data_IF_486477740050
#
_entry.id   IF_486477740050
#
_cell.length_a   1.000
_cell.length_b   1.000
_cell.length_c   1.000
_cell.angle_alpha   90.00
_cell.angle_beta   90.00
_cell.angle_gamma   90.00
#
_symmetry.space_group_name_H-M   'P 1'
#
loop_
_entity.id
_entity.type
_entity.pdbx_description
1 polymer ?
#
# COMPACT_ATOMS: atom_id res chain seq x y z
N UNK A 1 15.85 -3.10 19.36
CA UNK A 1 15.23 -4.12 18.08
C UNK A 1 15.64 -3.17 16.90
N UNK A 2 16.08 -4.35 16.51
CA UNK A 2 17.10 -3.64 14.57
C UNK A 2 16.71 -4.43 13.67
N UNK A 3 16.51 -3.65 12.71
CA UNK A 3 16.27 -4.74 11.54
C UNK A 3 17.66 -4.29 10.13
N UNK A 4 18.21 -5.20 9.91
CA UNK A 4 19.09 -5.48 8.99
C UNK A 4 19.39 -5.86 7.58
N UNK A 5 19.72 -4.93 6.49
CA UNK A 5 19.52 -5.89 5.38
C UNK A 5 20.53 -6.91 5.12
N UNK A 6 19.56 -7.98 4.60
CA UNK A 6 20.65 -9.23 4.36
C UNK A 6 21.29 -9.31 3.12
N UNK A 7 20.22 -8.45 1.71
CA UNK A 7 20.22 -9.03 0.49
C UNK A 7 19.46 -8.11 -0.46
N UNK A 8 19.72 -7.71 -1.49
CA UNK A 8 18.87 -6.38 -2.04
C UNK A 8 18.75 -7.14 -3.60
N UNK A 9 17.85 -7.33 -4.38
CA UNK A 9 17.48 -7.96 -5.60
C UNK A 9 16.67 -7.57 -6.67
N UNK A 10 16.38 -8.24 -7.74
CA UNK A 10 15.43 -7.35 -8.16
C UNK A 10 14.47 -8.87 -8.72
N UNK A 11 13.46 -9.25 -8.85
CA UNK A 11 12.65 -10.53 -9.56
C UNK A 11 12.12 -9.50 -10.67
N UNK A 12 12.34 -10.35 -11.71
CA UNK A 12 11.90 -10.00 -13.16
C UNK A 12 10.48 -11.44 -13.00
N UNK A 13 9.66 -10.71 -13.90
CA UNK A 13 9.16 -11.90 -15.09
C UNK A 13 9.73 -12.93 -15.42
N UNK A 14 9.54 -14.56 -15.56
CA UNK A 14 9.81 -15.40 -15.71
C UNK A 14 9.82 -15.95 -17.30
N UNK A 15 8.64 -15.03 -17.46
CA UNK A 15 8.80 -15.36 -19.37
C UNK A 15 9.60 -14.21 -19.77
N UNK A 16 10.33 -14.55 -20.70
CA UNK A 16 11.16 -13.70 -21.65
C UNK A 16 9.79 -13.16 -22.81
N UNK A 17 9.25 -13.29 -22.65
CA UNK A 17 8.05 -12.45 -23.97
C UNK A 17 7.29 -11.47 -23.78
N UNK A 18 7.44 -11.14 -22.75
CA UNK A 18 6.98 -9.92 -21.56
C UNK A 18 7.61 -8.85 -22.37
N UNK A 19 8.50 -8.71 -22.61
CA UNK A 19 8.84 -7.33 -22.95
C UNK A 19 8.88 -7.14 -24.71
N UNK A 20 8.32 -8.09 -25.35
CA UNK A 20 8.00 -7.98 -26.51
C UNK A 20 5.77 -7.58 -27.16
N UNK A 21 5.69 -7.12 -25.62
CA UNK A 21 4.34 -6.80 -25.45
C UNK A 21 4.01 -5.27 -25.66
N UNK A 22 3.07 -4.79 -26.11
CA UNK A 22 3.04 -3.57 -26.42
C UNK A 22 2.53 -2.75 -25.46
N UNK A 23 3.43 -1.57 -25.31
CA UNK A 23 2.66 -0.51 -24.01
C UNK A 23 1.37 0.02 -24.07
N UNK A 24 0.49 0.09 -22.73
CA UNK A 24 -0.77 0.47 -22.85
C UNK A 24 -0.84 1.29 -22.50
N UNK A 25 -2.05 2.92 -22.41
CA UNK A 25 -2.35 3.33 -21.73
C UNK A 25 -2.68 3.55 -20.28
N UNK A 26 -2.36 4.16 -19.42
CA UNK A 26 -2.84 4.83 -18.09
C UNK A 26 -4.07 5.28 -18.10
N UNK A 27 -4.74 5.19 -17.45
CA UNK A 27 -6.19 5.69 -17.38
C UNK A 27 -5.66 7.64 -16.87
N UNK A 28 -7.13 8.97 -17.14
CA UNK A 28 -7.26 9.72 -16.45
C UNK A 28 -7.04 9.63 -14.99
N UNK A 29 -7.75 8.97 -14.31
CA UNK A 29 -7.32 8.66 -12.74
C UNK A 29 -6.19 8.31 -12.77
N UNK A 30 -5.51 7.52 -12.93
CA UNK A 30 -4.08 6.94 -13.10
C UNK A 30 -3.25 8.48 -12.97
N UNK A 31 -3.56 9.17 -14.16
CA UNK A 31 -2.73 10.57 -14.56
C UNK A 31 -3.06 11.52 -13.26
N UNK A 32 -4.06 11.79 -12.59
CA UNK A 32 -4.34 12.46 -11.28
C UNK A 32 -3.69 12.62 -10.39
N UNK A 33 -3.76 10.92 -9.98
CA UNK A 33 -3.21 10.00 -8.79
C UNK A 33 -1.96 10.78 -8.66
N UNK A 34 -0.97 11.28 -7.53
CA UNK A 34 0.02 11.35 -6.87
C UNK A 34 0.98 10.48 -6.68
N UNK A 35 2.11 9.74 -7.31
CA UNK A 35 2.82 8.77 -7.50
C UNK A 35 3.37 9.03 -5.90
N UNK A 36 3.30 7.82 -5.30
CA UNK A 36 3.13 7.05 -3.42
C UNK A 36 2.68 5.25 -3.65
N UNK A 37 3.76 4.84 -2.48
CA UNK A 37 3.56 3.83 -2.15
C UNK A 37 2.65 3.35 -0.86
N UNK A 38 1.49 2.46 -1.26
CA UNK A 38 0.33 1.97 -0.34
C UNK A 38 0.98 0.76 -0.34
N UNK A 39 1.61 0.92 1.20
CA UNK A 39 2.35 -0.39 2.11
C UNK A 39 1.02 -1.36 2.49
N UNK A 40 1.42 -2.60 2.43
CA UNK A 40 0.62 -4.03 2.93
C UNK A 40 1.88 -4.77 3.88
N UNK A 41 1.95 -5.16 5.28
CA UNK A 41 2.73 -6.38 5.90
C UNK A 41 1.78 -7.36 6.44
N UNK A 42 2.29 -8.36 5.82
CA UNK A 42 1.34 -9.81 6.09
C UNK A 42 2.67 -10.11 7.05
N UNK A 43 2.23 -11.00 8.74
CA UNK A 43 2.73 -11.73 10.09
C UNK A 43 2.35 -13.12 9.90
N UNK A 44 3.45 -14.10 9.58
CA UNK A 44 3.64 -15.41 9.29
C UNK A 44 4.59 -15.67 9.93
N UNK A 45 3.44 -17.13 11.12
CA UNK A 45 4.32 -17.65 12.57
C UNK A 45 5.13 -18.68 11.86
N UNK A 46 6.14 -18.85 12.54
CA UNK A 46 6.74 -20.12 12.12
C UNK A 46 6.15 -21.48 12.22
N UNK A 47 5.60 -22.29 11.24
CA UNK A 47 5.21 -23.29 11.65
C UNK A 47 5.06 -24.44 11.30
N UNK A 48 6.06 -24.99 10.52
CA UNK A 48 7.04 -26.27 10.41
C UNK A 48 8.68 -25.82 10.09
N UNK A 49 9.06 -26.32 11.48
CA UNK A 49 10.49 -26.55 11.79
C UNK A 49 11.42 -27.28 10.55
N UNK A 50 11.19 -27.78 9.21
CA UNK A 50 11.82 -28.34 8.42
C UNK A 50 12.19 -27.11 7.26
N UNK A 51 11.42 -25.79 7.45
CA UNK A 51 11.68 -25.02 6.16
C UNK A 51 13.14 -23.58 6.58
N UNK A 52 14.02 -24.08 5.95
CA UNK A 52 15.34 -23.15 6.65
C UNK A 52 14.96 -21.95 5.71
N UNK A 53 15.26 -20.41 6.34
CA UNK A 53 14.70 -19.45 6.17
C UNK A 53 15.05 -19.09 4.18
N UNK A 54 16.30 -19.76 3.84
CA UNK A 54 16.94 -19.38 2.49
C UNK A 54 16.05 -20.44 1.68
N UNK A 55 15.11 -21.06 2.11
CA UNK A 55 14.41 -21.87 1.13
C UNK A 55 13.03 -21.08 0.79
N UNK A 56 12.74 -20.47 2.04
CA UNK A 56 11.45 -19.38 1.79
C UNK A 56 11.84 -18.55 1.20
N UNK A 57 12.52 -17.90 0.87
CA UNK A 57 12.84 -16.90 0.13
C UNK A 57 13.46 -17.36 -1.12
N UNK A 58 14.12 -18.37 -1.93
CA UNK A 58 13.97 -18.73 -3.23
C UNK A 58 12.52 -19.07 -3.03
N UNK A 59 11.62 -19.89 -2.90
CA UNK A 59 10.68 -20.19 -3.24
C UNK A 59 9.65 -19.02 -3.72
N UNK A 60 10.02 -17.73 -2.67
CA UNK A 60 9.31 -16.62 -3.07
C UNK A 60 9.65 -15.73 -4.00
N UNK A 61 10.52 -15.59 -4.98
CA UNK A 61 11.10 -15.67 -5.67
C UNK A 61 10.98 -16.15 -6.64
N UNK A 62 11.13 -17.13 -7.10
CA UNK A 62 10.56 -18.49 -7.54
C UNK A 62 8.94 -17.80 -8.17
N UNK A 63 8.06 -18.49 -6.79
CA UNK A 63 6.54 -17.72 -7.08
C UNK A 63 6.54 -16.78 -7.86
N UNK A 64 6.99 -15.48 -7.34
CA UNK A 64 6.74 -13.93 -7.68
C UNK A 64 7.22 -13.72 -8.98
N UNK A 65 8.56 -14.52 -9.41
CA UNK A 65 8.89 -14.34 -11.01
C UNK A 65 7.66 -14.88 -11.62
N UNK A 66 7.17 -16.35 -11.67
CA UNK A 66 6.00 -16.70 -12.54
C UNK A 66 4.50 -15.93 -12.28
N UNK A 67 4.19 -15.26 -11.31
CA UNK A 67 2.97 -14.55 -10.71
C UNK A 67 3.15 -12.87 -11.78
N UNK A 68 4.40 -12.74 -11.93
CA UNK A 68 4.35 -11.30 -12.25
C UNK A 68 4.50 -11.75 -14.00
N UNK A 69 4.42 -13.45 -14.61
CA UNK A 69 3.91 -13.54 -16.05
C UNK A 69 2.58 -12.64 -16.65
N UNK A 70 1.52 -13.40 -15.79
CA UNK A 70 0.41 -12.91 -16.13
C UNK A 70 -0.10 -11.33 -15.41
N UNK A 71 0.75 -10.20 -14.31
CA UNK A 71 1.06 -9.32 -14.11
C UNK A 71 1.76 -8.63 -14.29
N UNK A 72 2.38 -9.09 -15.60
CA UNK A 72 3.43 -7.76 -16.13
C UNK A 72 3.94 -6.60 -16.38
N UNK A 73 2.37 -6.03 -15.94
CA UNK A 73 2.70 -4.35 -15.29
C UNK A 73 3.00 -3.89 -14.22
N UNK A 74 3.10 -4.99 -13.16
CA UNK A 74 3.77 -4.55 -11.73
C UNK A 74 4.92 -4.75 -12.05
N UNK A 75 5.54 -5.39 -13.02
CA UNK A 75 6.94 -5.60 -13.08
C UNK A 75 7.71 -4.01 -13.90
N UNK A 76 6.53 -3.18 -14.67
CA UNK A 76 7.29 -2.45 -15.41
C UNK A 76 7.40 -0.99 -14.89
N UNK A 77 7.31 0.13 -15.66
CA UNK A 77 7.48 1.58 -15.33
C UNK A 77 6.47 2.27 -15.69
N UNK A 78 5.76 3.52 -15.29
CA UNK A 78 5.06 4.70 -16.09
C UNK A 78 6.46 5.01 -16.69
N UNK A 79 5.65 5.81 -17.77
CA UNK A 79 6.17 6.49 -18.99
C UNK A 79 5.61 7.90 -18.95
N UNK A 80 6.01 8.81 -18.83
CA UNK A 80 5.54 10.48 -19.25
C UNK A 80 4.06 10.93 -18.70
N UNK A 81 3.81 9.72 -17.55
CA UNK A 81 2.26 9.88 -16.82
C UNK A 81 1.26 9.58 -17.92
N UNK A 82 1.92 8.54 -19.08
CA UNK A 82 0.60 8.42 -20.10
C UNK A 82 0.81 6.73 -20.67
N UNK A 83 1.62 6.04 -20.20
CA UNK A 83 1.58 4.43 -21.01
C UNK A 83 2.52 3.93 -19.71
N UNK A 84 2.27 2.39 -19.92
CA UNK A 84 3.22 1.72 -19.40
C UNK A 84 4.02 1.54 -20.07
N UNK A 85 5.47 0.98 -19.94
CA UNK A 85 6.09 0.21 -20.37
C UNK A 85 7.39 -0.67 -19.76
N UNK A 86 8.16 -1.09 -20.06
CA UNK A 86 9.41 -1.83 -20.00
C UNK A 86 9.19 -2.85 -18.84
N UNK A 87 8.65 -3.74 -19.26
CA UNK A 87 7.44 -5.10 -18.33
C UNK A 87 9.02 -5.44 -18.11
N UNK A 88 10.45 -5.70 -18.31
CA UNK A 88 11.39 -6.20 -17.75
C UNK A 88 12.37 -5.75 -16.90
N UNK A 89 11.88 -4.46 -15.99
CA UNK A 89 12.77 -3.69 -15.36
C UNK A 89 12.49 -4.52 -13.71
N UNK A 90 11.32 -5.44 -13.70
CA UNK A 90 11.59 -5.70 -12.12
C UNK A 90 10.67 -5.26 -11.30
N UNK A 91 10.83 -6.37 -9.89
CA UNK A 91 10.25 -5.58 -8.97
C UNK A 91 11.32 -6.13 -7.60
N UNK A 92 11.57 -4.54 -6.94
CA UNK A 92 12.38 -4.75 -6.29
C UNK A 92 12.29 -5.77 -5.10
N UNK A 93 13.24 -6.46 -4.43
CA UNK A 93 13.37 -7.39 -3.69
C UNK A 93 14.18 -7.93 -2.93
N UNK A 94 13.93 -7.33 -1.40
CA UNK A 94 14.87 -6.83 -0.37
C UNK A 94 14.51 -8.18 0.59
N UNK A 95 15.74 -8.63 1.05
CA UNK A 95 15.80 -9.59 2.69
C UNK A 95 16.48 -8.36 3.69
N UNK A 96 15.88 -9.03 4.59
CA UNK A 96 16.29 -8.38 6.27
C UNK A 96 16.28 -9.44 7.44
N UNK A 97 16.92 -9.25 8.06
CA UNK A 97 17.06 -9.80 9.47
C UNK A 97 16.27 -9.10 10.49
N UNK A 98 15.41 -10.01 11.68
CA UNK A 98 15.19 -8.80 12.27
C UNK A 98 15.14 -9.70 14.06
N UNK A 99 16.17 -8.83 14.83
CA UNK A 99 16.41 -9.56 15.94
C UNK A 99 16.08 -9.54 17.24
N UNK A 100 14.76 -10.43 17.02
CA UNK A 100 13.80 -10.83 18.35
C UNK A 100 12.51 -11.56 17.53
N UNK A 101 11.88 -12.14 18.29
CA UNK A 101 10.66 -13.05 18.16
C UNK A 101 10.02 -12.42 18.06
N UNK A 102 8.90 -12.69 16.70
CA UNK A 102 7.95 -12.31 15.77
C UNK A 102 6.56 -11.90 17.18
N UNK A 103 6.44 -12.81 18.09
CA UNK A 103 5.16 -12.51 19.27
C UNK A 103 5.95 -11.51 19.82
N UNK A 104 7.44 -11.10 19.98
CA UNK A 104 7.56 -9.89 20.89
C UNK A 104 7.04 -8.97 20.23
N UNK A 105 7.60 -8.33 18.60
CA UNK A 105 7.76 -7.84 18.20
C UNK A 105 5.97 -7.15 18.01
N UNK A 106 5.04 -7.88 18.34
CA UNK A 106 3.37 -7.98 17.60
C UNK A 106 2.93 -7.53 19.31
N UNK A 107 3.29 -7.38 19.85
CA UNK A 107 2.62 -7.12 21.24
C UNK A 107 2.05 -5.39 21.16
N UNK A 108 2.86 -4.47 21.14
CA UNK A 108 2.55 -3.49 20.74
C UNK A 108 4.15 -2.69 19.75
N UNK A 109 4.25 -2.67 18.59
CA UNK A 109 5.41 -2.33 17.59
C UNK A 109 4.82 -0.61 17.60
N UNK A 110 5.53 0.13 17.85
CA UNK A 110 5.58 1.90 16.97
C UNK A 110 5.81 1.44 15.65
N UNK A 111 5.15 2.07 15.00
CA UNK A 111 4.51 2.23 14.08
C UNK A 111 5.94 2.10 12.73
N UNK A 112 6.74 3.25 13.43
CA UNK A 112 8.29 3.40 12.83
C UNK A 112 9.00 2.16 12.52
N UNK A 113 8.90 1.48 13.46
CA UNK A 113 9.44 0.05 13.58
C UNK A 113 8.32 -0.75 12.43
N UNK A 114 7.22 -0.76 12.17
CA UNK A 114 6.61 -0.99 11.29
C UNK A 114 6.94 -1.26 9.89
N UNK A 115 7.45 0.35 9.76
CA UNK A 115 8.30 1.16 8.30
C UNK A 115 9.17 0.14 7.66
N UNK A 116 10.35 0.47 8.94
CA UNK A 116 11.10 -0.56 8.91
C UNK A 116 10.90 -1.93 7.95
N UNK A 117 9.58 -2.28 8.46
CA UNK A 117 9.64 -4.09 7.64
C UNK A 117 9.01 -3.83 6.03
N UNK A 118 8.60 -2.56 5.32
CA UNK A 118 8.70 -1.96 4.65
C UNK A 118 9.75 -1.97 3.45
N UNK A 119 9.71 -1.95 2.22
CA UNK A 119 11.10 -1.93 1.05
C UNK A 119 11.49 -0.31 0.63
N UNK A 120 10.02 0.38 1.36
CA UNK A 120 10.08 1.69 0.94
C UNK A 120 9.44 2.37 1.93
N UNK A 121 9.08 4.17 2.29
CA UNK A 121 8.35 4.73 2.68
C UNK A 121 7.16 4.83 2.54
N UNK A 122 6.35 4.53 3.61
CA UNK A 122 5.09 4.06 3.39
C UNK A 122 4.20 5.94 3.03
N UNK A 123 3.41 6.04 2.05
CA UNK A 123 2.23 7.09 1.55
C UNK A 123 3.56 8.17 1.61
N UNK A 124 5.08 8.03 1.22
CA UNK A 124 5.95 9.19 0.95
C UNK A 124 5.78 9.54 -0.73
N UNK A 125 5.30 10.71 -0.99
CA UNK A 125 5.54 11.47 -2.37
C UNK A 125 6.83 11.04 -3.11
N UNK A 126 6.78 10.32 -3.74
CA UNK A 126 7.45 10.80 -5.30
C UNK A 126 7.54 11.04 -6.27
N UNK A 127 8.57 11.87 -6.88
CA UNK A 127 8.75 13.21 -7.16
C UNK A 127 9.25 12.61 -9.25
N UNK A 128 9.53 12.14 -9.20
CA UNK A 128 9.85 11.34 -10.29
C UNK A 128 9.44 9.93 -10.90
N UNK A 129 8.06 9.90 -11.27
CA UNK A 129 7.26 8.33 -11.47
C UNK A 129 7.62 7.42 -12.39
N UNK A 130 8.70 8.02 -13.35
CA UNK A 130 9.09 7.00 -14.26
C UNK A 130 10.14 6.43 -13.64
N UNK A 131 10.79 6.60 -12.37
CA UNK A 131 12.00 5.94 -11.67
C UNK A 131 10.96 5.00 -10.89
N UNK A 132 9.57 4.92 -9.92
CA UNK A 132 8.86 4.27 -9.30
C UNK A 132 8.91 2.86 -9.51
N UNK A 133 9.05 2.10 -9.16
CA UNK A 133 8.84 0.23 -9.27
C UNK A 133 7.24 0.59 -8.90
N UNK A 134 6.45 -0.21 -9.94
CA UNK A 134 4.88 -0.17 -9.42
C UNK A 134 4.89 -1.10 -8.24
N UNK A 135 5.72 -2.43 -7.87
CA UNK A 135 5.51 -2.98 -6.85
C UNK A 135 6.87 -2.93 -6.37
N UNK A 136 7.19 -3.47 -4.92
CA UNK A 136 8.63 -3.87 -4.21
C UNK A 136 8.06 -4.70 -2.77
N UNK A 137 8.80 -5.38 -2.81
CA UNK A 137 8.79 -6.58 -1.30
C UNK A 137 10.00 -6.53 -0.73
N UNK A 138 9.68 -6.88 0.44
CA UNK A 138 10.40 -7.01 1.47
C UNK A 138 9.95 -8.25 2.31
N UNK A 139 10.88 -8.85 2.57
CA UNK A 139 11.06 -10.44 3.19
C UNK A 139 12.01 -10.40 4.40
N UNK A 140 11.73 -10.19 5.56
CA UNK A 140 11.65 -9.73 6.71
C UNK A 140 11.27 -11.25 7.86
N UNK A 141 12.87 -11.92 8.36
CA UNK A 141 12.61 -13.08 8.76
C UNK A 141 13.62 -12.67 10.46
N UNK A 142 12.81 -13.41 11.23
CA UNK A 142 12.60 -13.16 12.63
C UNK A 142 13.78 -14.37 13.03
N UNK A 143 14.34 -14.16 14.24
CA UNK A 143 14.89 -14.88 15.29
C UNK A 143 14.50 -16.63 15.04
N UNK A 144 13.21 -16.09 15.53
CA UNK A 144 12.13 -17.51 16.00
C UNK A 144 11.72 -17.88 14.58
N UNK A 145 12.24 -17.93 13.46
CA UNK A 145 11.89 -18.11 11.77
C UNK A 145 10.17 -17.39 11.75
N UNK A 146 9.84 -17.35 12.31
CA UNK A 146 7.91 -16.28 12.04
C UNK A 146 9.23 -15.67 10.73
N UNK A 147 8.14 -14.53 10.16
CA UNK A 147 8.30 -14.07 8.60
C UNK A 147 7.13 -13.05 8.77
N UNK A 148 8.01 -11.65 8.16
CA UNK A 148 6.95 -10.41 7.94
C UNK A 148 7.04 -10.38 6.41
N UNK A 149 5.97 -10.49 5.74
CA UNK A 149 6.36 -9.88 3.93
C UNK A 149 5.58 -8.39 4.19
N UNK A 150 6.92 -7.35 3.87
CA UNK A 150 6.48 -5.89 3.31
C UNK A 150 5.98 -6.01 1.91
N UNK A 151 4.87 -5.12 1.07
CA UNK A 151 4.86 -4.90 0.22
C UNK A 151 4.52 -3.49 0.11
N UNK A 152 4.99 -2.58 -0.80
CA UNK A 152 4.70 -1.53 -1.59
C UNK A 152 4.42 -1.53 -2.98
N UNK A 153 3.00 -0.73 -3.10
CA UNK A 153 2.52 -0.60 -4.21
C UNK A 153 2.01 0.33 -4.72
N UNK A 154 2.37 1.08 -5.88
CA UNK A 154 2.52 2.15 -6.45
C UNK A 154 1.04 2.65 -6.45
N UNK A 155 0.63 3.75 -5.63
CA UNK A 155 -0.75 4.06 -5.85
C UNK A 155 -1.13 4.63 -7.32
N UNK A 156 -0.31 5.00 -7.94
CA UNK A 156 0.05 5.65 -9.66
C UNK A 156 -0.80 5.05 -10.54
N UNK A 157 -0.81 3.55 -10.31
CA UNK A 157 -1.49 2.41 -10.99
C UNK A 157 -2.35 1.53 -10.48
N UNK A 158 -1.80 1.15 -8.91
CA UNK A 158 -3.10 0.53 -8.15
C UNK A 158 -3.90 0.75 -7.45
N UNK A 159 -4.67 0.62 -7.59
CA UNK A 159 -5.79 0.80 -6.36
C UNK A 159 -6.20 -0.36 -5.33
N UNK A 160 -7.06 0.06 -4.89
CA UNK A 160 -7.14 -1.37 -3.48
C UNK A 160 -7.88 -2.59 -4.03
N UNK A 161 -8.68 -2.44 -5.15
CA UNK A 161 -9.46 -3.57 -5.85
C UNK A 161 -8.37 -4.34 -6.63
N UNK A 162 -7.51 -3.51 -7.46
CA UNK A 162 -6.24 -4.08 -8.01
C UNK A 162 -5.46 -4.96 -7.33
N UNK A 163 -4.78 -4.28 -5.89
CA UNK A 163 -4.04 -4.67 -5.12
C UNK A 163 -4.90 -6.03 -4.53
N UNK A 164 -5.83 -6.11 -4.44
CA UNK A 164 -6.66 -7.50 -3.96
C UNK A 164 -6.85 -8.43 -4.84
N UNK A 165 -7.00 -8.23 -6.11
CA UNK A 165 -7.05 -9.34 -7.13
C UNK A 165 -5.53 -9.74 -7.27
N UNK A 166 -4.56 -9.08 -7.26
CA UNK A 166 -2.95 -9.20 -7.02
C UNK A 166 -2.99 -10.58 -6.02
N UNK A 167 -3.44 -10.44 -5.16
CA UNK A 167 -3.51 -11.20 -3.59
C UNK A 167 -4.32 -12.65 -4.10
N UNK A 168 -5.43 -12.78 -4.60
CA UNK A 168 -5.71 -13.95 -4.98
C UNK A 168 -5.37 -14.45 -6.39
N UNK A 169 -4.32 -14.31 -7.07
CA UNK A 169 -3.69 -14.73 -8.53
C UNK A 169 -4.68 -14.80 -9.25
N UNK A 170 -5.72 -13.97 -9.93
CA UNK A 170 -6.95 -13.99 -10.36
C UNK A 170 -6.55 -13.36 -11.55
N UNK A 171 -5.53 -14.65 -12.20
CA UNK A 171 -5.52 -14.07 -14.04
C UNK A 171 -6.81 -13.84 -14.73
N UNK A 172 -7.59 -12.90 -15.35
CA UNK A 172 -8.28 -12.73 -16.20
C UNK A 172 -8.77 -11.22 -16.17
N UNK A 173 -8.42 -10.42 -15.62
CA UNK A 173 -8.47 -9.08 -15.68
C UNK A 173 -7.61 -8.17 -16.71
N UNK A 174 -8.32 -7.22 -17.52
CA UNK A 174 -7.97 -6.66 -18.56
C UNK A 174 -7.79 -4.97 -18.26
N UNK A 175 -6.21 -5.07 -17.33
CA UNK A 175 -5.88 -4.08 -16.98
C UNK A 175 -5.97 -2.62 -17.68
N UNK A 176 -6.35 -2.68 -19.24
CA UNK A 176 -6.47 -1.59 -20.06
C UNK A 176 -7.54 -0.89 -19.82
N UNK A 177 -8.77 -1.78 -19.13
CA UNK A 177 -10.85 -1.00 -19.65
C UNK A 177 -10.52 -0.08 -18.90
N UNK A 178 -9.90 0.50 -18.03
CA UNK A 178 -10.30 1.57 -17.40
C UNK A 178 -9.61 2.65 -18.48
N UNK A 179 -8.27 2.87 -18.83
CA UNK A 179 -8.03 3.28 -19.99
C UNK A 179 -9.15 3.76 -21.35
N UNK A 180 -9.83 2.57 -21.51
CA UNK A 180 -11.07 2.82 -22.54
C UNK A 180 -11.99 3.88 -22.44
N UNK A 181 -12.58 3.54 -20.58
CA UNK A 181 -13.23 4.63 -20.07
C UNK A 181 -13.07 5.69 -20.16
N UNK A 182 -11.70 5.89 -19.31
CA UNK A 182 -11.21 6.92 -19.01
C UNK A 182 -9.83 7.12 -19.58
N UNK A 183 -10.43 7.77 -21.00
CA UNK A 183 -8.71 8.14 -21.69
C UNK A 183 -7.76 8.80 -21.19
N UNK A 184 -6.50 8.43 -21.17
CA UNK A 184 -5.47 9.42 -20.64
C UNK A 184 -5.23 10.65 -21.65
N UNK A 185 -4.90 12.27 -21.33
CA UNK A 185 -5.08 13.61 -21.99
C UNK A 185 -3.52 13.50 -22.36
N UNK A 186 -3.06 14.03 -23.39
CA UNK A 186 -1.72 14.51 -23.50
C UNK A 186 -2.12 15.92 -24.40
N UNK A 187 -1.67 16.64 -23.92
CA UNK A 187 -0.49 16.82 -22.71
C UNK A 187 -1.30 16.69 -21.12
N UNK A 188 -0.45 15.74 -20.41
CA UNK A 188 -0.69 15.05 -19.14
C UNK A 188 -1.39 16.46 -18.65
N UNK A 189 -2.45 16.25 -17.42
CA UNK A 189 -3.36 17.39 -16.70
C UNK A 189 -2.48 17.67 -15.72
N UNK A 190 -1.08 18.06 -15.95
CA UNK A 190 0.11 18.47 -15.05
C UNK A 190 -0.92 19.62 -13.78
N UNK A 191 -1.67 20.71 -13.65
CA UNK A 191 -1.76 21.31 -13.03
C UNK A 191 -3.15 20.60 -12.62
N UNK A 192 -3.76 20.22 -12.71
CA UNK A 192 -4.51 18.88 -11.78
C UNK A 192 -4.07 17.64 -10.73
N UNK A 193 -2.61 17.56 -11.55
CA UNK A 193 -2.11 16.65 -10.72
C UNK A 193 -1.30 17.43 -9.79
N UNK A 194 -0.74 18.57 -10.09
CA UNK A 194 -0.26 19.25 -9.00
C UNK A 194 -1.01 19.82 -7.67
N UNK A 195 -2.54 19.92 -8.26
CA UNK A 195 -3.51 20.25 -7.02
C UNK A 195 -3.36 19.48 -6.15
N UNK A 196 -3.71 17.59 -6.69
CA UNK A 196 -3.90 16.24 -5.92
C UNK A 196 -2.55 16.19 -5.00
N UNK A 197 -1.17 16.74 -5.63
CA UNK A 197 -0.32 16.73 -4.53
C UNK A 197 0.12 17.47 -3.50
N UNK A 198 -0.60 18.85 -3.75
CA UNK A 198 -0.20 19.84 -2.66
C UNK A 198 -1.69 19.11 -1.61
N UNK A 199 -2.64 18.65 -1.64
CA UNK A 199 -3.50 18.02 -0.95
C UNK A 199 -3.46 16.86 -0.09
N UNK A 200 -2.74 15.93 -0.49
CA UNK A 200 -2.42 14.79 -0.93
C UNK A 200 -0.94 14.65 0.69
N UNK A 201 -0.11 15.55 0.49
CA UNK A 201 1.06 15.75 0.66
C UNK A 201 1.26 16.70 1.46
N UNK A 202 0.09 17.52 2.01
CA UNK A 202 0.81 18.47 2.46
C UNK A 202 1.28 18.67 4.42
N UNK A 203 2.80 18.90 4.41
CA UNK A 203 3.20 18.64 5.61
C UNK A 203 2.33 18.84 7.04
N UNK A 204 2.24 17.85 7.96
CA UNK A 204 1.77 18.18 9.24
C UNK A 204 2.12 16.96 9.91
N UNK A 205 2.51 17.93 11.33
CA UNK A 205 2.66 16.71 12.40
C UNK A 205 1.79 15.63 12.97
N UNK A 206 1.87 14.49 12.17
CA UNK A 206 0.77 13.51 12.13
C UNK A 206 1.01 12.41 13.34
N UNK A 207 0.71 11.56 13.64
CA UNK A 207 0.98 10.51 14.69
C UNK A 207 -0.51 9.56 13.94
N UNK A 208 0.12 8.15 13.98
CA UNK A 208 -1.00 7.05 13.69
C UNK A 208 -1.24 6.04 14.85
N UNK A 209 -2.50 6.09 14.54
CA UNK A 209 -3.15 5.01 15.68
C UNK A 209 -4.11 4.04 14.99
N UNK A 210 -3.63 2.71 15.87
CA UNK A 210 -4.79 2.17 15.17
C UNK A 210 -6.10 1.64 16.63
N UNK A 211 -7.15 1.88 15.93
CA UNK A 211 -8.57 1.55 16.45
C UNK A 211 -9.17 0.35 16.65
N UNK A 212 -9.23 -0.75 17.17
CA UNK A 212 -9.97 -1.95 16.80
C UNK A 212 -11.19 -1.97 17.39
N UNK A 213 -12.31 -2.01 16.61
CA UNK A 213 -13.56 -2.33 17.31
C UNK A 213 -14.26 -3.89 16.81
N UNK A 214 -13.93 -4.25 17.77
CA UNK A 214 -15.10 -5.66 18.43
C UNK A 214 -16.45 -5.70 17.54
N UNK A 215 -16.92 -6.93 17.60
CA UNK A 215 -18.19 -7.10 17.14
C UNK A 215 -19.24 -6.50 17.90
N UNK A 216 -19.00 -6.40 19.10
CA UNK A 216 -19.91 -5.92 20.38
C UNK A 216 -20.27 -4.53 20.18
N UNK A 217 -18.71 -3.73 20.26
CA UNK A 217 -18.60 -2.57 19.74
C UNK A 217 -19.11 -1.87 18.36
N UNK A 218 -18.82 -2.64 17.38
CA UNK A 218 -19.60 -2.64 16.31
C UNK A 218 -21.41 -2.66 16.62
N UNK A 219 -21.72 -3.58 17.01
CA UNK A 219 -23.22 -3.41 17.10
C UNK A 219 -24.03 -2.83 17.83
N UNK A 220 -23.00 -2.18 18.93
CA UNK A 220 -23.72 -1.17 19.71
C UNK A 220 -23.83 -0.21 18.84
N UNK A 221 -22.78 0.55 18.20
CA UNK A 221 -22.85 1.70 17.03
C UNK A 221 -23.53 1.69 16.11
N UNK A 222 -23.75 0.81 15.41
CA UNK A 222 -25.32 0.36 14.77
C UNK A 222 -26.54 0.50 15.18
N UNK A 223 -26.68 -0.04 16.14
CA UNK A 223 -27.75 0.37 16.90
C UNK A 223 -28.03 2.02 17.16
N UNK A 224 -26.87 2.91 17.71
CA UNK A 224 -26.83 4.19 18.30
C UNK A 224 -27.70 4.70 16.94
N UNK A 225 -27.07 4.67 15.65
CA UNK A 225 -26.83 5.33 14.37
C UNK A 225 -28.03 4.81 13.50
N UNK A 226 -29.13 3.83 14.21
CA UNK A 226 -30.32 4.08 13.65
C UNK A 226 -31.54 5.18 13.87
N UNK A 227 -32.36 5.61 12.50
CA UNK A 227 -32.90 6.27 12.20
C UNK A 227 -34.07 6.51 11.39
N UNK A 228 -34.70 7.20 11.59
CA UNK A 228 -35.76 7.19 10.25
C UNK A 228 -35.26 6.63 8.77
N UNK A 229 -34.21 7.67 8.49
CA UNK A 229 -33.81 7.15 7.28
C UNK A 229 -32.78 6.28 7.14
N UNK A 230 -32.34 5.44 8.22
CA UNK A 230 -31.01 4.51 7.84
C UNK A 230 -31.67 3.51 8.87
N UNK A 231 -32.49 2.65 8.37
CA UNK A 231 -33.41 1.93 9.28
C UNK A 231 -31.74 0.71 9.99
N UNK A 232 -31.60 0.19 8.98
CA UNK A 232 -30.45 -0.92 9.02
C UNK A 232 -28.91 -0.52 8.62
N UNK A 233 -28.49 0.27 9.67
CA UNK A 233 -27.05 0.48 8.97
C UNK A 233 -26.20 -0.47 8.95
N UNK A 234 -25.48 -0.04 7.92
CA UNK A 234 -24.18 -1.57 7.85
C UNK A 234 -23.47 -1.15 8.58
N UNK A 235 -22.70 -1.55 8.89
CA UNK A 235 -21.16 -1.69 9.65
C UNK A 235 -20.13 -0.41 9.34
N UNK A 236 -20.01 -0.76 7.98
CA UNK A 236 -19.23 1.00 7.51
C UNK A 236 -20.26 1.85 7.80
N UNK A 237 -21.31 1.73 7.60
CA UNK A 237 -21.91 3.37 7.86
C UNK A 237 -21.90 3.91 9.06
N UNK A 238 -21.63 2.66 9.96
CA UNK A 238 -21.78 2.83 11.22
C UNK A 238 -20.10 3.67 12.11
N UNK A 239 -19.37 2.85 11.26
CA UNK A 239 -18.21 3.10 12.10
C UNK A 239 -17.45 4.49 11.15
N UNK A 240 -17.91 4.63 9.72
CA UNK A 240 -17.32 5.45 9.36
C UNK A 240 -18.09 7.10 10.15
N UNK A 241 -19.62 6.85 10.38
CA UNK A 241 -20.30 8.06 10.66
C UNK A 241 -19.47 8.08 12.40
N UNK A 242 -18.98 6.96 12.92
CA UNK A 242 -18.61 7.28 14.14
C UNK A 242 -16.97 8.21 14.62
N UNK A 243 -16.23 8.01 13.98
CA UNK A 243 -14.95 8.44 13.33
C UNK A 243 -15.27 9.30 12.56
N UNK A 244 -15.97 9.80 11.76
CA UNK A 244 -16.27 11.42 10.92
C UNK A 244 -16.97 12.15 12.42
N UNK A 245 -18.02 11.87 13.88
CA UNK A 245 -18.34 12.69 14.73
C UNK A 245 -16.98 12.77 15.48
N UNK A 246 -15.95 11.58 15.82
CA UNK A 246 -15.02 11.73 16.71
C UNK A 246 -13.74 13.08 16.15
N UNK A 247 -13.81 12.94 14.83
CA UNK A 247 -12.45 13.67 14.16
C UNK A 247 -13.27 15.28 13.80
N UNK A 248 -14.53 15.48 14.29
CA UNK A 248 -15.16 16.72 14.16
C UNK A 248 -15.30 17.47 15.62
N UNK A 249 -15.64 16.48 16.18
CA UNK A 249 -15.48 17.28 18.10
C UNK A 249 -14.11 17.46 18.50
N UNK A 250 -13.00 16.45 17.83
CA UNK A 250 -11.44 16.84 18.29
C UNK A 250 -11.05 17.88 17.73
N UNK A 251 -11.49 18.18 16.40
CA UNK A 251 -11.21 19.41 15.35
C UNK A 251 -12.06 20.40 16.52
N UNK A 252 -13.16 20.80 16.80
CA UNK A 252 -13.38 21.71 17.50
C UNK A 252 -12.64 22.42 18.65
N UNK A 253 -12.46 20.95 19.64
CA UNK A 253 -11.34 20.99 20.61
C UNK A 253 -10.23 22.05 20.48
N UNK A 254 -9.19 21.87 19.20
CA UNK A 254 -8.25 22.45 18.79
C UNK A 254 -8.13 23.62 18.43
N UNK A 255 -9.62 23.99 17.83
CA UNK A 255 -9.55 25.64 17.72
C UNK A 255 -9.89 26.02 18.83
N UNK A 256 -10.54 25.78 19.89
CA UNK A 256 -10.72 26.43 21.19
C UNK A 256 -9.42 26.45 21.65
N UNK A 257 -8.54 25.48 22.00
CA UNK A 257 -6.96 25.44 22.63
C UNK A 257 -6.17 26.92 22.03
N UNK A 258 -6.88 27.56 20.57
CA UNK A 258 -5.89 28.63 20.19
C UNK A 258 -6.22 30.05 20.61
N UNK A 259 -7.27 30.26 21.38
CA UNK A 259 -7.63 31.52 22.34
C UNK A 259 -7.42 31.90 24.01
N UNK A 260 -5.81 31.72 24.16
CA UNK A 260 -5.16 32.00 25.40
C UNK A 260 -4.61 33.30 24.93
N UNK A 261 -4.82 34.12 24.11
CA UNK A 261 -3.80 35.78 24.46
C UNK A 261 -4.61 36.15 25.59
N UNK A 262 -4.16 36.18 26.60
CA UNK A 262 -4.13 37.41 27.44
C UNK A 262 -3.97 38.81 27.47
N UNK A 263 -4.97 39.52 27.16
CA UNK A 263 -4.58 40.79 26.95
C UNK A 263 -4.21 41.27 28.46
N UNK A 264 -3.09 41.85 28.35
CA UNK A 264 -2.82 43.11 29.37
C UNK A 264 -2.29 44.42 28.97
#
# INVERSE_FOLDING_TARGET
MGISIVSKEVVRPSSLDVHLLKPFKISLLDQLTPTTFSPLILFYPMRNTHLKGTQISTQLKESLSKTLDPLYPFAARVRENLIINDYDEGVPYIETRVNTHLFEFLQNPPMELLDQCLPYAPFSYQPNPDQVPHAAVQLNTFDCGGIALGLCLSHKFIDGATASACHEAVTSKNLSEASIIFPPQNPSPNHHLSVMEKIWFREAKSKTRRFVFDAKAIASLRSECKGERVPNPTRIEALSAFILKSAMLASRSTANSRFVLHQA
#
